data_IF_430786419192
#
_entry.id   IF_430786419192
#
_cell.length_a   1.000
_cell.length_b   1.000
_cell.length_c   1.000
_cell.angle_alpha   90.00
_cell.angle_beta   90.00
_cell.angle_gamma   90.00
#
_symmetry.space_group_name_H-M   'P 1'
#
loop_
_entity.id
_entity.type
_entity.pdbx_description
1 polymer ?
#
# COMPACT_ATOMS: atom_id res chain seq x y z
N UNK A 1 25.09 37.06 3.13
CA UNK A 1 23.80 36.18 2.73
C UNK A 1 23.47 35.33 2.17
N UNK A 2 23.74 34.19 2.25
CA UNK A 2 24.45 32.64 1.88
C UNK A 2 23.53 31.95 3.20
N UNK A 3 24.07 32.26 4.10
CA UNK A 3 24.08 30.71 5.29
C UNK A 3 22.58 30.71 5.74
N UNK A 4 21.50 31.98 5.80
CA UNK A 4 20.26 31.98 6.05
C UNK A 4 19.37 30.96 5.19
N UNK A 5 19.77 31.02 3.79
CA UNK A 5 18.91 30.73 2.93
C UNK A 5 19.33 29.06 2.56
N UNK A 6 20.27 28.56 3.28
CA UNK A 6 20.81 27.15 3.08
C UNK A 6 20.51 26.59 4.33
N UNK A 7 20.49 27.19 5.88
CA UNK A 7 19.54 26.85 6.96
C UNK A 7 18.33 26.90 6.87
N UNK A 8 17.43 27.47 6.24
CA UNK A 8 15.89 28.11 5.76
C UNK A 8 15.61 26.20 5.04
N UNK A 9 16.51 25.98 3.86
CA UNK A 9 16.24 24.91 3.06
C UNK A 9 16.35 23.33 3.99
N UNK A 10 17.61 23.75 4.61
CA UNK A 10 18.15 22.28 5.30
C UNK A 10 16.37 21.75 6.60
N UNK A 11 15.95 23.35 7.25
CA UNK A 11 14.69 22.64 8.58
C UNK A 11 13.53 22.66 7.45
N UNK A 12 13.52 23.45 6.48
CA UNK A 12 12.17 22.95 5.49
C UNK A 12 12.09 21.51 5.31
N UNK A 13 13.40 21.10 4.36
CA UNK A 13 13.44 19.85 4.21
C UNK A 13 13.33 18.56 5.09
N UNK A 14 13.63 19.08 6.43
CA UNK A 14 13.45 18.37 8.63
C UNK A 14 12.18 17.72 8.44
N UNK A 15 11.57 19.05 8.14
CA UNK A 15 9.58 19.28 8.36
C UNK A 15 9.04 18.52 7.21
N UNK A 16 9.23 18.36 5.65
CA UNK A 16 9.02 17.71 4.79
C UNK A 16 8.87 16.38 5.04
N UNK A 17 10.60 16.23 5.65
CA UNK A 17 10.54 14.27 6.11
C UNK A 17 10.03 14.27 7.02
N UNK A 18 9.71 14.18 7.73
CA UNK A 18 9.19 14.24 9.09
C UNK A 18 7.30 14.30 9.43
N UNK A 19 6.81 14.96 8.53
CA UNK A 19 5.55 15.20 8.23
C UNK A 19 5.25 13.84 7.16
N UNK A 20 5.97 13.43 6.04
CA UNK A 20 5.79 12.61 5.10
C UNK A 20 6.02 11.24 5.74
N UNK A 21 6.64 10.99 7.11
CA UNK A 21 7.05 9.97 7.76
C UNK A 21 5.72 10.07 8.39
N UNK A 22 5.29 10.54 9.28
CA UNK A 22 4.36 10.52 10.53
C UNK A 22 2.89 10.46 9.30
N UNK A 23 2.62 10.68 8.56
CA UNK A 23 1.84 11.03 7.59
C UNK A 23 1.80 9.23 6.79
N UNK A 24 2.69 8.64 6.57
CA UNK A 24 2.65 7.31 6.23
C UNK A 24 2.75 6.21 7.93
N UNK A 25 3.29 6.75 8.48
CA UNK A 25 2.71 5.22 9.43
C UNK A 25 1.42 5.78 10.26
N UNK A 26 0.73 6.86 9.93
CA UNK A 26 -0.36 7.27 10.19
C UNK A 26 -1.59 6.12 9.39
N UNK A 27 -1.39 6.34 8.00
CA UNK A 27 -1.91 5.63 7.21
C UNK A 27 -1.84 4.20 7.12
N UNK A 28 -0.56 3.93 7.14
CA UNK A 28 -0.33 2.32 7.80
C UNK A 28 -0.67 1.59 8.83
N UNK A 29 -1.10 2.44 9.95
CA UNK A 29 -2.00 1.76 11.77
C UNK A 29 -3.10 2.10 10.67
N UNK A 30 -4.26 3.13 10.31
CA UNK A 30 -5.59 2.71 10.01
C UNK A 30 -5.19 1.55 9.01
N UNK A 31 -4.85 1.24 7.87
CA UNK A 31 -5.06 0.25 6.98
C UNK A 31 -5.19 -1.21 7.80
N UNK A 32 -3.63 -1.16 8.62
CA UNK A 32 -3.39 -2.10 9.30
C UNK A 32 -4.62 -2.75 10.29
N UNK A 33 -5.28 -1.90 10.86
CA UNK A 33 -6.30 -1.61 11.68
C UNK A 33 -7.76 -2.27 10.78
N UNK A 34 -7.70 -1.73 10.01
CA UNK A 34 -8.85 -1.81 8.67
C UNK A 34 -9.16 -3.73 8.02
N UNK A 35 -7.93 -3.69 7.84
CA UNK A 35 -7.56 -5.35 7.43
C UNK A 35 -7.60 -6.32 8.55
N UNK A 36 -7.56 -6.14 9.99
CA UNK A 36 -7.59 -6.26 11.05
C UNK A 36 -9.19 -6.88 11.55
N UNK A 37 -10.14 -5.76 11.27
CA UNK A 37 -11.32 -5.74 11.49
C UNK A 37 -11.93 -6.81 10.01
N UNK A 38 -10.94 -6.52 8.87
CA UNK A 38 -11.86 -7.50 7.79
C UNK A 38 -11.46 -8.88 8.18
N UNK A 39 -10.31 -9.14 8.53
CA UNK A 39 -10.16 -10.23 8.98
C UNK A 39 -11.08 -11.41 10.28
N UNK A 40 -10.88 -10.58 11.14
CA UNK A 40 -11.99 -10.72 11.96
C UNK A 40 -13.41 -11.05 11.80
N UNK A 41 -14.49 -10.43 10.71
CA UNK A 41 -15.22 -10.39 10.10
C UNK A 41 -15.62 -11.66 8.84
N UNK A 42 -14.07 -12.12 8.95
CA UNK A 42 -14.20 -13.27 7.74
C UNK A 42 -14.08 -12.56 6.08
N UNK A 43 -14.35 -11.27 5.95
CA UNK A 43 -14.16 -10.56 4.93
C UNK A 43 -12.63 -10.33 4.18
N UNK A 44 -11.92 -10.76 4.82
CA UNK A 44 -10.10 -11.13 4.29
C UNK A 44 -9.21 -11.49 4.86
N UNK A 45 -8.46 -12.44 3.12
CA UNK A 45 -7.63 -13.88 3.54
C UNK A 45 -6.19 -13.57 3.43
N UNK A 46 -5.28 -12.28 4.21
CA UNK A 46 -4.32 -12.14 3.82
C UNK A 46 -3.05 -13.09 3.45
N UNK A 47 -2.52 -12.90 2.77
CA UNK A 47 -1.45 -13.73 1.95
C UNK A 47 0.00 -14.18 2.96
N UNK A 48 -0.28 -13.62 4.26
CA UNK A 48 0.88 -13.33 5.41
C UNK A 48 0.07 -13.02 6.62
N UNK A 49 0.25 -13.96 7.64
CA UNK A 49 -0.43 -13.53 9.32
C UNK A 49 0.26 -12.24 9.64
N UNK A 50 1.45 -12.05 8.88
CA UNK A 50 1.78 -10.47 9.38
C UNK A 50 2.04 -9.22 8.57
N UNK A 51 0.24 -8.83 9.49
CA UNK A 51 -0.55 -7.65 8.37
C UNK A 51 0.10 -6.82 8.60
N UNK A 52 0.76 -6.04 9.83
CA UNK A 52 1.40 -4.89 9.66
C UNK A 52 2.57 -4.59 8.67
N UNK A 53 3.46 -5.98 8.45
CA UNK A 53 4.46 -5.94 7.81
C UNK A 53 3.94 -5.74 5.87
N UNK A 54 2.55 -6.89 6.18
CA UNK A 54 1.82 -6.48 4.67
C UNK A 54 1.69 -5.21 4.29
N UNK A 55 0.96 -4.75 5.13
CA UNK A 55 0.23 -3.03 4.73
C UNK A 55 1.83 -2.17 4.95
N UNK A 56 2.81 -2.22 5.47
CA UNK A 56 3.77 -1.10 5.30
C UNK A 56 4.26 -1.59 3.68
N UNK A 57 4.71 -2.71 3.39
CA UNK A 57 4.97 -3.12 2.15
C UNK A 57 4.44 -2.63 0.96
N UNK A 58 3.19 -2.94 1.10
CA UNK A 58 2.01 -2.66 0.23
C UNK A 58 1.98 -1.37 -0.14
N UNK A 59 2.05 -0.10 0.62
CA UNK A 59 1.87 1.15 0.64
C UNK A 59 3.26 1.49 0.24
N UNK A 60 4.50 1.74 0.63
CA UNK A 60 5.66 1.49 0.04
C UNK A 60 5.58 1.02 -1.75
N UNK A 61 5.42 -0.20 -1.69
CA UNK A 61 5.15 -0.14 -3.20
C UNK A 61 4.90 0.61 -4.04
N UNK A 62 3.19 1.00 -3.33
CA UNK A 62 2.22 1.60 -4.03
C UNK A 62 2.18 3.38 -4.25
N UNK A 63 3.40 3.49 -2.83
CA UNK A 63 4.10 5.20 -3.42
C UNK A 63 5.47 5.34 -4.25
N UNK A 64 5.98 4.16 -4.54
CA UNK A 64 6.80 3.82 -5.79
C UNK A 64 6.44 3.74 -7.12
N UNK A 65 5.22 3.11 -7.14
CA UNK A 65 4.72 2.93 -8.13
C UNK A 65 4.15 4.71 -8.68
N UNK A 66 3.32 5.25 -7.86
CA UNK A 66 3.23 6.24 -8.17
C UNK A 66 4.35 7.93 -8.53
N UNK A 67 5.08 7.01 -7.56
CA UNK A 67 6.51 8.29 -7.76
C UNK A 67 6.66 7.96 -9.46
N UNK A 68 7.16 6.97 -9.85
CA UNK A 68 8.09 6.61 -10.93
C UNK A 68 6.73 7.31 -11.93
N UNK A 69 5.62 6.85 -12.09
CA UNK A 69 4.49 7.02 -13.18
C UNK A 69 4.97 8.69 -13.33
N UNK A 70 4.78 9.50 -12.21
CA UNK A 70 4.96 10.69 -12.44
C UNK A 70 6.51 11.08 -12.67
N UNK A 71 7.35 10.73 -12.45
CA UNK A 71 8.75 10.80 -12.92
C UNK A 71 9.16 10.59 -14.34
N UNK A 72 8.59 9.69 -14.86
CA UNK A 72 8.22 9.09 -16.17
C UNK A 72 7.52 10.21 -16.85
N UNK A 73 6.65 11.19 -16.33
CA UNK A 73 5.60 12.13 -17.04
C UNK A 73 4.54 11.04 -18.03
N UNK A 74 4.77 9.82 -17.32
CA UNK A 74 3.19 9.13 -17.80
C UNK A 74 2.20 9.54 -18.90
N UNK A 75 1.45 8.95 -19.65
CA UNK A 75 0.42 9.58 -19.83
C UNK A 75 -0.87 8.71 -19.37
N UNK A 76 -2.12 9.19 -19.51
CA UNK A 76 -3.28 9.17 -19.19
C UNK A 76 -3.45 7.68 -18.46
N UNK A 77 -3.29 6.58 -20.10
CA UNK A 77 -3.37 5.28 -20.41
C UNK A 77 -2.21 4.33 -19.42
N UNK A 78 -1.07 4.76 -19.73
CA UNK A 78 -0.14 4.17 -18.40
C UNK A 78 -0.45 4.57 -16.89
N UNK A 79 -0.75 5.66 -16.38
CA UNK A 79 -1.40 5.83 -15.46
C UNK A 79 -2.37 5.09 -14.69
N UNK A 80 -3.67 4.79 -15.88
CA UNK A 80 -4.62 3.63 -16.03
C UNK A 80 -4.22 2.63 -15.47
N UNK A 81 -3.40 1.99 -16.18
CA UNK A 81 -2.63 0.49 -16.26
C UNK A 81 -2.12 0.41 -15.03
N UNK A 82 -0.71 1.18 -14.41
CA UNK A 82 -0.08 1.42 -13.13
C UNK A 82 -1.34 1.32 -12.09
N UNK A 83 -2.30 2.23 -12.15
CA UNK A 83 -3.44 2.37 -10.82
C UNK A 83 -3.71 0.80 -11.02
N UNK A 84 -4.43 0.20 -11.50
CA UNK A 84 -5.25 -0.85 -11.84
C UNK A 84 -4.33 -2.27 -11.65
N UNK A 85 -3.32 -2.28 -11.48
CA UNK A 85 -2.22 -2.82 -11.59
C UNK A 85 -1.66 -2.95 -9.78
N UNK A 86 -1.54 -2.09 -9.57
CA UNK A 86 -1.60 -1.72 -7.93
C UNK A 86 -2.66 -1.84 -7.36
N UNK A 87 -3.52 -1.36 -7.93
CA UNK A 87 -5.11 -1.92 -7.25
C UNK A 87 -5.42 -3.26 -6.91
N UNK A 88 -4.89 -3.85 -7.89
CA UNK A 88 -5.30 -5.81 -8.20
C UNK A 88 -4.15 -6.34 -6.92
N UNK A 89 -3.00 -6.11 -6.97
CA UNK A 89 -1.83 -6.87 -5.87
C UNK A 89 -2.26 -6.38 -4.71
N UNK A 90 -3.16 -5.07 -4.38
CA UNK A 90 -3.34 -5.07 -2.97
C UNK A 90 -5.03 -5.85 -2.77
N UNK A 91 -6.03 -5.57 -3.14
CA UNK A 91 -6.92 -6.68 -3.22
C UNK A 91 -6.45 -8.18 -2.78
N UNK A 92 -5.59 -8.94 -4.32
CA UNK A 92 -5.30 -9.88 -3.87
C UNK A 92 -4.28 -10.67 -2.59
N UNK A 93 -3.37 -9.66 -1.97
CA UNK A 93 -2.43 -9.48 -1.20
C UNK A 93 -3.38 -9.71 -0.16
N UNK A 94 -4.12 -9.00 0.47
CA UNK A 94 -5.09 -8.60 1.49
C UNK A 94 -6.46 -8.86 1.66
N UNK A 95 -7.14 -9.32 0.59
CA UNK A 95 -8.39 -10.03 0.98
C UNK A 95 -8.67 -11.08 -0.03
N UNK A 96 -7.12 -11.57 -0.33
CA UNK A 96 -6.92 -12.66 -0.99
C UNK A 96 -8.23 -12.59 -2.42
N UNK A 97 -7.84 -13.93 -3.19
CA UNK A 97 -9.01 -14.17 -4.38
C UNK A 97 -10.25 -14.74 -3.75
N UNK A 98 -11.42 -14.63 -3.95
CA UNK A 98 -12.55 -15.84 -3.55
C UNK A 98 -12.15 -16.95 -4.04
N UNK A 99 -11.31 -17.98 -3.70
CA UNK A 99 -10.90 -19.23 -3.97
C UNK A 99 -12.54 -20.17 -3.73
N UNK A 100 -13.56 -19.56 -4.94
CA UNK A 100 -14.23 -20.46 -5.09
C UNK A 100 -14.39 -21.55 -4.07
N UNK A 101 -14.75 -22.06 -3.21
CA UNK A 101 -14.83 -23.20 -2.27
C UNK A 101 -15.01 -24.15 -3.57
N UNK A 102 -13.75 -25.05 -3.31
CA UNK A 102 -13.33 -26.15 -3.94
C UNK A 102 -14.18 -27.26 -3.01
N UNK A 103 -15.58 -27.38 -3.31
CA UNK A 103 -16.24 -28.47 -2.86
C UNK A 103 -15.45 -30.06 -3.87
N UNK A 104 -14.84 -30.30 -3.40
CA UNK A 104 -14.20 -31.61 -3.67
C UNK A 104 -15.48 -32.78 -3.61
N UNK A 105 -15.80 -33.07 -4.41
CA UNK A 105 -16.84 -34.30 -4.93
C UNK A 105 -16.64 -35.02 -4.25
N UNK A 106 -17.90 -35.52 -3.14
CA UNK A 106 -17.16 -36.88 -1.92
C UNK A 106 -17.21 -37.97 -2.81
N UNK A 107 -16.18 -38.24 -3.18
CA UNK A 107 -15.41 -39.98 -4.62
C UNK A 107 -16.46 -40.80 -2.90
N UNK A 108 -17.52 -41.40 -3.30
CA UNK A 108 -17.91 -42.44 -2.71
C UNK A 108 -17.72 -43.90 -3.67
N UNK A 109 -16.59 -44.78 -2.44
CA UNK A 109 -16.13 -45.60 -3.02
C UNK A 109 -17.15 -47.04 -1.90
#
# INVERSE_FOLDING_TARGET
MVVEDEQLAVSDWGFASEAWFNWNHRLTDALTEQLRNDVRDGLAHPATADIERLIIDLNYMMQHAFYLNSASKADTTETQRMFTSVTAIWLAAAWGHPTSSTSRPATDR
#
